data_IF_842627219865
#
_entry.id   IF_842627219865
#
_cell.length_a   1.000
_cell.length_b   1.000
_cell.length_c   1.000
_cell.angle_alpha   90.00
_cell.angle_beta   90.00
_cell.angle_gamma   90.00
#
_symmetry.space_group_name_H-M   'P 1'
#
loop_
_entity.id
_entity.type
_entity.pdbx_description
1 polymer ?
#
# COMPACT_ATOMS: atom_id res chain seq x y z
N UNK A 1 31.62 -14.22 -33.23
CA UNK A 1 30.09 -14.82 -32.91
C UNK A 1 30.22 -14.10 -31.94
N UNK A 2 29.83 -12.99 -30.97
CA UNK A 2 29.82 -12.37 -29.60
C UNK A 2 28.80 -12.79 -29.10
N UNK A 3 28.83 -13.70 -28.18
CA UNK A 3 27.30 -14.10 -27.39
C UNK A 3 27.04 -12.59 -26.22
N UNK A 4 25.95 -12.42 -26.48
CA UNK A 4 25.08 -11.60 -25.89
C UNK A 4 24.50 -11.96 -24.74
N UNK A 5 25.17 -11.65 -23.59
CA UNK A 5 24.53 -12.30 -22.06
C UNK A 5 23.54 -10.68 -21.95
N UNK A 6 22.21 -11.43 -22.36
CA UNK A 6 21.39 -10.59 -21.68
C UNK A 6 21.44 -10.80 -20.28
N UNK A 7 21.47 -9.64 -19.60
CA UNK A 7 21.15 -9.35 -18.03
C UNK A 7 19.67 -9.38 -17.63
N UNK A 8 19.70 -10.02 -17.57
CA UNK A 8 17.94 -10.38 -16.68
C UNK A 8 18.09 -9.30 -15.33
N UNK A 9 17.69 -8.19 -15.41
CA UNK A 9 17.46 -7.35 -14.28
C UNK A 9 17.05 -8.44 -12.94
N UNK A 10 17.64 -8.81 -12.43
CA UNK A 10 17.10 -8.94 -11.10
C UNK A 10 16.13 -8.30 -10.27
N UNK A 11 14.81 -8.50 -10.75
CA UNK A 11 13.53 -7.47 -10.33
C UNK A 11 13.37 -7.50 -9.40
N UNK A 12 13.77 -6.43 -7.94
CA UNK A 12 13.84 -6.20 -6.60
C UNK A 12 12.19 -6.55 -6.27
N UNK A 13 11.82 -7.52 -5.57
CA UNK A 13 10.48 -7.54 -5.36
C UNK A 13 10.39 -6.40 -3.76
N UNK A 14 9.39 -6.29 -4.00
CA UNK A 14 8.44 -5.31 -2.76
C UNK A 14 9.26 -6.27 -1.18
N UNK A 15 9.24 -5.57 -0.21
CA UNK A 15 9.02 -6.56 1.08
C UNK A 15 7.70 -6.72 1.30
N UNK A 16 7.51 -8.19 1.93
CA UNK A 16 6.62 -8.34 2.20
C UNK A 16 6.26 -9.55 3.27
N UNK A 17 4.97 -10.04 3.54
CA UNK A 17 4.94 -11.15 5.09
C UNK A 17 4.12 -12.15 4.16
N UNK A 18 4.23 -13.31 4.26
CA UNK A 18 3.33 -14.44 4.34
C UNK A 18 3.00 -15.08 5.82
N UNK A 19 1.83 -14.73 5.90
CA UNK A 19 1.30 -15.68 7.47
C UNK A 19 0.12 -16.59 6.74
N UNK A 20 0.46 -18.13 6.93
CA UNK A 20 0.37 -19.26 6.44
C UNK A 20 -0.32 -19.80 6.89
N UNK A 21 -0.97 -19.84 7.98
CA UNK A 21 -1.60 -20.86 8.88
C UNK A 21 -2.67 -21.97 8.73
N UNK A 22 -2.94 -21.83 7.60
CA UNK A 22 -4.10 -22.94 6.98
C UNK A 22 -3.85 -23.09 5.48
N UNK A 23 -2.90 -23.81 5.01
CA UNK A 23 -2.67 -23.96 3.72
C UNK A 23 -3.45 -23.87 2.45
N UNK A 24 -4.47 -24.49 2.94
CA UNK A 24 -6.01 -24.47 2.58
C UNK A 24 -7.04 -23.57 1.77
N UNK A 25 -6.79 -22.42 2.81
CA UNK A 25 -7.74 -21.42 3.25
C UNK A 25 -7.12 -20.52 1.87
N UNK A 26 -8.04 -19.53 1.44
CA UNK A 26 -8.30 -18.70 0.40
C UNK A 26 -6.88 -17.47 0.80
N UNK A 27 -6.63 -16.74 -0.18
CA UNK A 27 -5.71 -15.77 -0.08
C UNK A 27 -6.37 -14.50 0.37
N UNK A 28 -5.53 -14.12 1.58
CA UNK A 28 -6.01 -12.42 1.43
C UNK A 28 -4.66 -11.41 1.51
N UNK A 29 -4.81 -10.48 0.24
CA UNK A 29 -3.88 -9.48 0.76
C UNK A 29 -4.16 -7.81 0.70
N UNK A 30 -2.87 -7.44 1.27
CA UNK A 30 -3.36 -6.39 2.30
C UNK A 30 -1.89 -5.23 1.65
N UNK A 31 -3.25 -4.14 1.10
CA UNK A 31 -2.20 -2.98 0.50
C UNK A 31 -2.51 -2.09 1.28
N UNK A 32 -1.37 -1.24 1.89
CA UNK A 32 -1.52 0.18 2.58
C UNK A 32 -1.63 1.50 2.02
N UNK A 33 -2.08 2.51 2.84
CA UNK A 33 -2.12 3.79 2.11
C UNK A 33 -0.70 4.74 2.48
N UNK A 34 -0.81 6.15 2.39
CA UNK A 34 0.15 6.89 2.20
C UNK A 34 1.19 6.88 3.22
N UNK A 35 2.12 6.45 3.48
CA UNK A 35 2.95 6.45 5.09
C UNK A 35 2.76 5.36 5.60
N UNK A 36 2.01 4.46 4.86
CA UNK A 36 1.82 3.13 6.13
C UNK A 36 2.84 2.35 5.58
N UNK A 37 2.60 0.26 6.72
CA UNK A 37 3.40 -0.25 6.52
C UNK A 37 2.52 -1.37 6.28
N UNK A 38 3.10 -2.33 6.58
CA UNK A 38 2.95 -4.04 6.99
C UNK A 38 2.04 -3.59 8.50
N UNK A 39 2.83 -3.00 9.30
CA UNK A 39 2.39 -3.05 10.61
C UNK A 39 1.00 -1.83 10.73
N UNK A 40 0.55 -1.63 9.69
CA UNK A 40 -0.88 -0.74 9.25
C UNK A 40 -1.82 -1.97 9.85
N UNK A 41 -1.70 -3.28 9.65
CA UNK A 41 -2.69 -4.48 9.36
C UNK A 41 -2.71 -5.20 10.79
N UNK A 42 -1.97 -4.82 11.76
CA UNK A 42 -1.73 -5.67 13.08
C UNK A 42 -2.64 -6.31 14.05
N UNK A 43 -3.98 -5.52 13.98
CA UNK A 43 -5.10 -5.61 14.61
C UNK A 43 -5.85 -7.05 13.37
N UNK A 44 -6.05 -6.58 12.10
CA UNK A 44 -6.45 -7.22 11.40
C UNK A 44 -6.35 -8.50 11.13
N UNK A 45 -4.54 -8.58 10.49
CA UNK A 45 -3.77 -10.16 11.11
C UNK A 45 -4.50 -10.75 11.97
N UNK A 46 -4.38 -10.87 13.05
CA UNK A 46 -4.80 -11.55 14.78
C UNK A 46 -6.20 -11.89 14.28
N UNK A 47 -6.77 -11.58 13.76
CA UNK A 47 -8.18 -11.41 13.43
C UNK A 47 -8.36 -12.65 12.36
N UNK A 48 -7.82 -12.29 11.23
CA UNK A 48 -7.99 -13.15 9.82
C UNK A 48 -6.83 -14.15 9.77
N UNK A 49 -5.49 -14.46 10.48
CA UNK A 49 -5.10 -15.50 9.91
C UNK A 49 -5.31 -16.75 10.08
N UNK A 50 -6.84 -16.69 11.23
CA UNK A 50 -7.12 -18.43 11.13
C UNK A 50 -7.88 -18.58 10.28
N UNK A 51 -8.50 -17.64 9.48
CA UNK A 51 -9.02 -17.95 7.92
C UNK A 51 -8.96 -17.90 6.74
N UNK A 52 -7.87 -17.04 6.68
CA UNK A 52 -6.89 -16.82 5.25
C UNK A 52 -5.70 -16.81 5.12
N UNK A 53 -4.73 -17.35 3.88
CA UNK A 53 -3.45 -16.94 3.82
C UNK A 53 -3.15 -15.52 3.96
N UNK A 54 -2.30 -14.66 4.87
CA UNK A 54 -2.17 -13.55 4.12
C UNK A 54 -1.27 -13.60 3.51
N UNK A 55 -1.25 -12.31 2.79
CA UNK A 55 0.01 -12.06 2.22
C UNK A 55 -0.21 -10.08 2.32
N UNK A 56 0.99 -9.43 3.29
CA UNK A 56 1.02 -8.34 3.55
C UNK A 56 2.20 -7.58 2.92
N UNK A 57 1.84 -6.32 2.57
CA UNK A 57 3.28 -5.84 0.94
C UNK A 57 3.75 -4.43 1.65
N UNK A 58 4.44 -4.31 2.16
CA UNK A 58 5.19 -2.95 2.17
C UNK A 58 5.16 -1.85 0.74
N UNK A 59 5.02 -1.24 0.47
CA UNK A 59 4.49 -0.72 -1.07
C UNK A 59 5.99 0.40 -1.46
N UNK A 60 6.30 0.66 -2.58
CA UNK A 60 7.57 1.22 -2.96
C UNK A 60 7.69 2.59 -2.11
N UNK A 61 8.95 2.55 -1.47
CA UNK A 61 9.11 3.73 -0.44
C UNK A 61 8.73 3.70 0.95
N UNK A 62 7.98 2.49 1.28
CA UNK A 62 7.20 2.29 2.62
C UNK A 62 8.23 1.36 3.54
N UNK A 63 7.96 1.34 4.43
CA UNK A 63 8.20 -0.10 5.60
C UNK A 63 10.13 -0.22 5.05
N UNK A 64 9.81 -1.57 4.84
CA UNK A 64 11.29 -2.35 4.75
C UNK A 64 11.30 -2.55 3.16
N UNK A 65 10.47 -1.83 2.74
CA UNK A 65 10.59 -1.60 0.71
C UNK A 65 11.60 0.17 0.77
N UNK A 66 11.79 0.33 1.63
CA UNK A 66 12.62 1.77 1.61
C UNK A 66 14.00 1.88 0.63
N UNK A 67 13.93 2.44 0.24
CA UNK A 67 15.09 2.67 -1.01
C UNK A 67 14.59 1.85 -2.64
N UNK A 68 13.62 1.42 -2.63
CA UNK A 68 13.00 0.79 -3.98
C UNK A 68 12.11 2.15 -4.49
N UNK A 69 13.23 3.34 -5.08
CA UNK A 69 12.77 3.93 -5.79
C UNK A 69 12.41 3.57 -7.20
N UNK A 70 11.68 4.94 -7.74
CA UNK A 70 11.10 4.52 -9.28
C UNK A 70 12.08 5.33 -10.29
N UNK A 71 12.16 5.03 -11.17
CA UNK A 71 13.29 4.99 -12.27
C UNK A 71 13.09 6.32 -12.93
N UNK A 72 11.73 6.77 -12.15
CA UNK A 72 11.14 8.23 -12.77
C UNK A 72 10.60 9.40 -11.32
N UNK A 73 10.85 10.48 -11.42
CA UNK A 73 10.67 11.42 -10.63
C UNK A 73 8.98 11.40 -10.34
N UNK A 74 8.06 10.57 -10.90
CA UNK A 74 6.48 10.53 -10.33
C UNK A 74 6.53 9.15 -10.13
N UNK A 75 5.81 8.94 -8.59
CA UNK A 75 4.86 8.21 -8.70
C UNK A 75 3.74 7.89 -8.84
N UNK A 76 3.70 6.49 -9.92
CA UNK A 76 3.06 6.37 -10.85
C UNK A 76 2.44 5.28 -9.79
N UNK A 77 0.57 5.01 -10.28
CA UNK A 77 0.11 4.19 -9.75
C UNK A 77 0.12 2.44 -10.41
N UNK A 78 0.56 2.62 -11.69
CA UNK A 78 0.76 1.24 -12.23
C UNK A 78 1.74 0.73 -12.33
N UNK A 79 2.72 1.61 -11.92
CA UNK A 79 4.11 0.82 -11.38
C UNK A 79 4.37 0.06 -10.46
N UNK A 80 3.26 1.02 -9.19
CA UNK A 80 3.09 0.32 -7.49
C UNK A 80 1.76 -0.28 -7.93
N UNK A 81 1.22 -1.17 -8.85
CA UNK A 81 0.32 -2.29 -9.16
C UNK A 81 1.02 -2.84 -9.62
N UNK A 82 1.85 -3.08 -10.54
CA UNK A 82 2.98 -4.01 -11.43
C UNK A 82 4.11 -4.36 -10.53
N UNK A 83 4.06 -3.72 -8.92
CA UNK A 83 5.40 -4.44 -8.08
C UNK A 83 4.57 -5.17 -6.93
N UNK A 84 3.40 -5.08 -6.83
CA UNK A 84 2.68 -6.15 -5.80
C UNK A 84 2.29 -7.32 -6.99
N UNK A 85 1.57 -6.94 -7.86
CA UNK A 85 1.31 -8.65 -9.30
C UNK A 85 2.80 -8.81 -8.79
N UNK A 86 3.99 -8.00 -9.16
CA UNK A 86 5.21 -9.37 -9.43
C UNK A 86 5.28 -10.36 -7.53
N UNK A 87 5.21 -9.39 -6.80
CA UNK A 87 4.93 -10.43 -5.65
C UNK A 87 3.95 -11.56 -5.75
N UNK A 88 3.10 -11.61 -6.26
CA UNK A 88 1.93 -12.21 -6.28
C UNK A 88 1.90 -13.33 -6.81
N UNK A 89 3.13 -13.18 -8.50
CA UNK A 89 3.10 -14.54 -9.25
C UNK A 89 4.61 -15.06 -8.85
N UNK A 90 5.19 -14.33 -7.88
CA UNK A 90 6.28 -14.58 -7.44
C UNK A 90 6.22 -15.87 -6.40
N UNK A 91 4.81 -15.58 -5.69
CA UNK A 91 4.51 -16.52 -4.55
C UNK A 91 3.70 -18.08 -5.19
N UNK A 92 2.96 -17.66 -7.04
CA UNK A 92 2.33 -18.38 -7.55
C UNK A 92 0.47 -18.00 -7.27
N UNK A 93 0.27 -17.04 -6.70
CA UNK A 93 -0.86 -16.55 -6.27
C UNK A 93 -2.06 -16.25 -7.74
N UNK A 94 -2.99 -17.69 -7.85
CA UNK A 94 -3.85 -17.42 -9.02
C UNK A 94 -5.09 -16.70 -8.63
N UNK A 95 -5.42 -16.72 -7.49
CA UNK A 95 -6.81 -16.01 -7.13
C UNK A 95 -6.36 -15.67 -5.56
N UNK A 96 -6.94 -14.44 -5.04
CA UNK A 96 -6.88 -13.60 -3.86
C UNK A 96 -8.36 -13.07 -3.36
N UNK A 97 -8.77 -12.48 -2.49
CA UNK A 97 -9.26 -11.52 -1.98
C UNK A 97 -8.43 -10.73 -1.71
N UNK A 98 -8.85 -9.06 -1.54
CA UNK A 98 -8.09 -8.20 -1.22
C UNK A 98 -8.43 -6.78 0.16
N UNK A 99 -7.66 -6.62 0.91
CA UNK A 99 -8.44 -5.10 1.55
C UNK A 99 -7.17 -4.21 1.18
N UNK A 100 -7.54 -3.29 1.05
CA UNK A 100 -7.45 -1.66 1.24
C UNK A 100 -7.49 -0.68 1.76
N UNK A 101 -6.44 0.48 2.14
CA UNK A 101 -6.78 1.59 2.78
C UNK A 101 -6.31 2.60 1.86
N UNK A 102 -7.05 4.24 1.54
CA UNK A 102 -6.90 5.25 1.10
C UNK A 102 -6.30 4.61 -0.17
N UNK A 103 -5.12 5.81 -0.49
CA UNK A 103 -4.71 5.77 -1.51
C UNK A 103 -4.37 3.71 -2.26
N UNK A 104 -4.24 3.19 -1.38
CA UNK A 104 -4.12 1.55 -1.83
C UNK A 104 -5.29 1.19 -2.76
N UNK A 105 -6.50 1.81 -2.13
CA UNK A 105 -8.08 1.42 -3.07
C UNK A 105 -7.54 2.05 -4.55
N UNK A 106 -6.96 3.12 -4.84
CA UNK A 106 -6.35 3.16 -6.29
C UNK A 106 -5.77 2.16 -6.96
N UNK A 107 -4.61 1.82 -6.31
CA UNK A 107 -3.55 0.65 -6.81
C UNK A 107 -4.34 -0.65 -6.73
N UNK A 108 -5.34 -0.84 -6.13
CA UNK A 108 -5.97 -2.37 -6.03
C UNK A 108 -7.25 -1.86 -7.09
N UNK A 109 -7.70 -0.93 -7.66
CA UNK A 109 -8.19 -0.62 -8.76
C UNK A 109 -7.88 -1.11 -10.05
N UNK A 110 -6.49 -0.09 -10.18
CA UNK A 110 -5.26 -0.78 -11.05
C UNK A 110 -5.18 -2.23 -11.04
N UNK A 111 -4.72 -2.99 -10.51
CA UNK A 111 -4.80 -4.43 -10.05
C UNK A 111 -6.14 -4.85 -10.92
N UNK A 112 -7.10 -4.33 -10.26
CA UNK A 112 -8.19 -5.47 -10.80
C UNK A 112 -8.43 -4.83 -11.88
N UNK A 113 -8.27 -3.76 -12.80
CA UNK A 113 -8.40 -3.76 -14.03
C UNK A 113 -7.24 -4.39 -14.76
N UNK A 114 -6.24 -4.78 -14.34
CA UNK A 114 -4.99 -5.61 -15.49
C UNK A 114 -4.82 -6.93 -14.99
N UNK A 115 -5.60 -7.51 -14.03
CA UNK A 115 -5.77 -9.22 -13.51
C UNK A 115 -7.34 -9.42 -12.93
N UNK A 116 -8.46 -8.97 -13.46
CA UNK A 116 -9.32 -9.13 -12.90
C UNK A 116 -10.04 -10.53 -12.68
N UNK A 117 -9.23 -11.63 -13.07
CA UNK A 117 -9.37 -13.09 -12.27
C UNK A 117 -8.79 -13.20 -11.30
N UNK A 118 -7.65 -12.37 -11.09
CA UNK A 118 -6.92 -12.85 -10.10
C UNK A 118 -7.95 -12.40 -8.84
N UNK A 119 -8.59 -10.95 -8.78
CA UNK A 119 -9.78 -10.51 -7.88
C UNK A 119 -10.55 -10.87 -7.93
N UNK A 120 -10.77 -11.59 -6.53
CA UNK A 120 -12.06 -12.44 -6.06
C UNK A 120 -13.02 -11.81 -5.05
N UNK A 121 -12.60 -10.86 -4.71
CA UNK A 121 -13.26 -9.74 -3.22
C UNK A 121 -12.87 -8.81 -3.04
N UNK A 122 -13.01 -8.02 -3.09
CA UNK A 122 -12.35 -6.47 -2.43
C UNK A 122 -13.02 -5.72 -1.24
N UNK A 123 -12.07 -5.27 -0.51
CA UNK A 123 -12.55 -4.34 0.56
C UNK A 123 -11.46 -3.00 0.63
N UNK A 124 -12.42 -2.10 0.01
CA UNK A 124 -12.25 -1.13 -0.17
C UNK A 124 -12.14 0.16 1.19
N UNK A 125 -11.39 0.50 1.97
CA UNK A 125 -11.03 0.95 3.19
C UNK A 125 -10.90 2.69 2.78
N UNK A 126 -11.99 3.87 3.05
CA UNK A 126 -11.41 4.82 2.68
C UNK A 126 -11.00 5.27 1.60
N UNK A 127 -12.20 4.54 0.24
CA UNK A 127 -11.84 4.24 -0.98
C UNK A 127 -11.80 6.05 -1.88
N UNK A 128 -10.72 5.75 -2.72
CA UNK A 128 -10.94 7.12 -3.68
C UNK A 128 -11.16 6.47 -5.01
N UNK A 129 -12.26 6.90 -5.70
CA UNK A 129 -12.77 6.66 -6.64
C UNK A 129 -12.77 7.40 -7.89
N UNK A 130 -12.98 8.94 -7.29
CA UNK A 130 -12.52 10.01 -8.23
C UNK A 130 -12.17 10.89 -7.43
N UNK A 131 -11.24 11.67 -8.36
CA UNK A 131 -11.10 13.44 -7.76
C UNK A 131 -11.99 14.32 -7.70
N UNK A 132 -12.76 14.77 -6.84
CA UNK A 132 -13.56 15.84 -6.39
C UNK A 132 -12.70 16.96 -6.13
N UNK A 133 -13.52 18.01 -7.14
CA UNK A 133 -12.73 19.23 -7.18
C UNK A 133 -12.59 19.51 -5.58
N UNK A 134 -12.48 19.57 -4.25
CA UNK A 134 -12.27 19.68 -3.04
C UNK A 134 -11.02 18.70 -3.16
N UNK A 135 -10.82 17.07 -3.89
CA UNK A 135 -9.94 16.63 -3.61
C UNK A 135 -8.75 16.93 -4.22
N UNK A 136 -8.84 17.41 -5.70
CA UNK A 136 -7.75 18.20 -6.03
C UNK A 136 -7.04 19.23 -5.57
N UNK A 137 -8.42 20.35 -4.77
CA UNK A 137 -8.03 21.64 -3.81
C UNK A 137 -7.10 21.21 -2.52
N UNK A 138 -7.58 20.02 -2.08
CA UNK A 138 -6.81 19.43 -0.88
C UNK A 138 -5.24 18.95 -1.52
N UNK A 139 -5.26 18.15 -2.05
CA UNK A 139 -3.89 17.66 -3.15
C UNK A 139 -2.64 18.67 -3.12
N UNK A 140 -3.33 19.84 -3.99
CA UNK A 140 -2.24 20.80 -4.45
C UNK A 140 -2.61 22.00 -2.94
N UNK A 141 -3.07 22.09 -2.22
CA UNK A 141 -2.82 22.57 -0.95
C UNK A 141 -1.75 21.48 0.06
N UNK A 142 -1.74 20.81 0.31
CA UNK A 142 -1.10 19.52 0.67
C UNK A 142 0.24 19.74 0.10
N UNK A 143 0.05 20.16 -1.19
CA UNK A 143 2.20 19.97 -1.98
C UNK A 143 2.54 21.26 -1.79
N UNK A 144 1.42 22.31 -1.75
CA UNK A 144 2.30 23.71 -1.70
C UNK A 144 2.51 23.27 0.01
N UNK A 145 2.19 23.24 1.04
CA UNK A 145 2.70 23.19 1.97
C UNK A 145 3.73 22.31 2.55
N UNK A 146 4.04 21.39 1.57
CA UNK A 146 5.08 20.68 1.51
C UNK A 146 6.52 21.16 1.33
N UNK A 147 6.62 22.64 0.38
CA UNK A 147 7.77 23.50 0.22
C UNK A 147 7.81 24.49 1.45
N UNK A 148 6.86 24.39 2.43
CA UNK A 148 7.17 25.24 3.92
C UNK A 148 7.34 24.20 4.93
N UNK A 149 6.22 23.15 5.27
CA UNK A 149 6.42 22.52 6.48
C UNK A 149 7.16 20.96 6.32
N UNK A 150 7.92 20.57 7.21
CA UNK A 150 8.88 19.09 7.21
C UNK A 150 7.57 17.98 7.20
N UNK A 151 8.17 16.98 6.67
CA UNK A 151 7.15 15.83 6.47
C UNK A 151 6.21 15.61 7.93
N UNK A 152 7.09 15.79 8.78
CA UNK A 152 6.46 15.27 10.04
C UNK A 152 5.52 16.15 10.54
N UNK A 153 6.03 17.58 10.51
CA UNK A 153 4.93 18.78 10.84
C UNK A 153 3.06 18.51 9.61
N UNK A 154 3.44 17.91 8.45
CA UNK A 154 2.54 17.81 7.88
C UNK A 154 1.81 16.69 8.15
N UNK A 155 2.54 15.74 9.13
CA UNK A 155 1.87 14.29 9.33
C UNK A 155 1.18 15.10 10.53
N UNK A 156 1.41 15.51 11.37
CA UNK A 156 0.87 15.93 12.95
C UNK A 156 -0.43 16.73 12.15
N UNK A 157 -0.24 17.63 11.24
CA UNK A 157 -1.44 18.46 10.33
C UNK A 157 -2.48 17.57 10.30
N UNK A 158 -2.31 16.89 9.09
CA UNK A 158 -2.67 15.95 8.61
C UNK A 158 -3.62 14.35 9.61
N UNK A 159 -3.20 14.09 10.86
CA UNK A 159 -3.37 13.53 11.70
C UNK A 159 -5.42 14.24 12.47
N UNK A 160 -5.02 15.23 12.20
CA UNK A 160 -6.16 15.87 13.13
C UNK A 160 -7.37 16.51 12.18
N UNK A 161 -6.88 16.42 10.17
CA UNK A 161 -7.97 16.35 9.62
C UNK A 161 -8.88 15.40 9.19
N UNK A 162 -7.37 13.79 9.25
CA UNK A 162 -8.61 12.49 9.23
C UNK A 162 -9.32 12.53 10.38
N UNK A 163 -8.57 12.73 11.69
CA UNK A 163 -9.20 12.12 12.72
C UNK A 163 -9.87 13.05 13.78
N UNK A 164 -10.44 13.81 12.85
CA UNK A 164 -10.74 14.91 14.13
C UNK A 164 -11.37 15.03 15.41
N UNK A 165 -12.21 13.50 15.81
CA UNK A 165 -12.99 13.95 17.25
C UNK A 165 -11.90 13.32 18.29
N UNK A 166 -12.58 13.78 19.70
CA UNK A 166 -12.14 13.63 20.50
C UNK A 166 -11.94 11.80 21.06
N UNK A 167 -12.66 11.20 20.76
CA UNK A 167 -12.09 9.79 20.67
C UNK A 167 -11.10 9.30 19.52
N UNK A 168 -10.48 10.01 18.62
CA UNK A 168 -9.82 9.28 17.87
C UNK A 168 -8.46 9.25 18.60
N UNK A 169 -8.07 9.58 19.88
CA UNK A 169 -6.99 9.87 20.37
C UNK A 169 -5.86 8.76 20.35
N UNK A 170 -6.14 7.75 20.29
CA UNK A 170 -5.54 6.73 19.86
C UNK A 170 -5.26 6.25 18.80
N UNK A 171 -6.40 6.37 17.67
CA UNK A 171 -5.61 6.54 16.33
C UNK A 171 -4.55 7.21 16.01
N UNK A 172 -4.94 8.68 16.47
CA UNK A 172 -4.04 9.76 16.15
C UNK A 172 -2.58 9.44 16.41
N UNK A 173 -2.68 8.77 17.81
CA UNK A 173 -1.03 8.56 18.59
C UNK A 173 -0.44 7.51 17.77
N UNK A 174 -1.33 6.17 17.54
CA UNK A 174 -0.70 5.26 16.22
C UNK A 174 -0.41 5.79 14.65
N UNK A 175 -1.48 6.62 14.13
CA UNK A 175 -0.66 7.21 12.53
C UNK A 175 0.27 7.97 13.14
N UNK A 176 0.73 8.78 13.95
CA UNK A 176 1.41 9.96 14.35
C UNK A 176 2.91 8.91 14.28
N UNK A 177 2.61 7.70 15.08
CA UNK A 177 4.23 7.08 15.64
C UNK A 177 4.78 6.09 13.84
N UNK A 178 3.43 5.97 12.96
CA UNK A 178 4.18 5.46 11.79
C UNK A 178 5.05 6.57 11.03
N UNK A 179 4.65 8.10 11.32
CA UNK A 179 5.34 8.66 10.70
C UNK A 179 7.05 9.02 11.41
N UNK A 180 7.05 8.34 12.17
CA UNK A 180 8.39 8.11 12.79
C UNK A 180 9.01 6.99 12.31
N UNK A 181 8.62 6.24 11.40
CA UNK A 181 9.47 5.19 10.51
C UNK A 181 9.80 5.16 9.12
N UNK A 182 9.28 7.08 8.82
CA UNK A 182 9.96 7.22 7.54
C UNK A 182 10.46 8.00 7.45
#
# INVERSE_FOLDING_TARGET
>A
MKAQTSKESEQTLLHYEVIDQKPDAPWLVFVHGAGGSISTWKFQVEALAPHYRLLLVDLRDHGESKGIMPEFPAYDFDIVATDILAVIDFLGIQKAHFISLSIGSVILQKIDIERPELVDRMVMAGAIFDGSALMHWFVHSAKLLAYVLPYRAMYWLFSFIVLPRRNHRLSRYIFRRQSLRL
#
